data_IF_382644488793
#
_entry.id   IF_382644488793
#
_cell.length_a   1.000
_cell.length_b   1.000
_cell.length_c   1.000
_cell.angle_alpha   90.00
_cell.angle_beta   90.00
_cell.angle_gamma   90.00
#
_symmetry.space_group_name_H-M   'P 1'
#
loop_
_entity.id
_entity.type
_entity.pdbx_description
1 polymer ?
#
# COMPACT_ATOMS: atom_id res chain seq x y z
N UNK A 1 14.28 -45.11 -37.46
CA UNK A 1 14.25 -45.96 -35.88
C UNK A 1 14.59 -44.25 -34.88
N UNK A 2 13.54 -43.98 -34.33
CA UNK A 2 13.04 -42.22 -34.17
C UNK A 2 14.45 -41.83 -33.49
N UNK A 3 14.51 -40.41 -33.11
CA UNK A 3 15.54 -39.68 -32.25
C UNK A 3 14.30 -38.95 -31.71
N UNK A 4 15.23 -39.84 -30.09
CA UNK A 4 14.04 -38.87 -28.65
C UNK A 4 14.17 -37.38 -29.12
N UNK A 5 13.21 -36.88 -28.87
CA UNK A 5 13.04 -35.46 -29.25
C UNK A 5 13.77 -35.08 -27.23
N UNK A 6 14.28 -33.79 -27.55
CA UNK A 6 14.81 -33.85 -25.82
C UNK A 6 13.86 -32.59 -25.26
N UNK A 7 13.16 -33.11 -24.34
CA UNK A 7 11.88 -32.86 -23.26
C UNK A 7 12.66 -31.89 -22.93
N UNK A 8 11.86 -30.80 -23.74
CA UNK A 8 11.79 -28.78 -23.28
C UNK A 8 11.77 -29.10 -21.80
N UNK A 9 12.67 -28.84 -20.91
CA UNK A 9 12.12 -28.34 -19.59
C UNK A 9 11.31 -27.16 -19.67
N UNK A 10 9.94 -26.61 -19.62
CA UNK A 10 9.20 -25.83 -19.85
C UNK A 10 9.54 -25.27 -18.84
N UNK A 11 10.43 -24.24 -17.86
CA UNK A 11 10.50 -23.36 -17.01
C UNK A 11 8.96 -22.78 -16.98
N UNK A 12 8.20 -23.37 -15.74
CA UNK A 12 7.06 -22.53 -15.26
C UNK A 12 7.27 -21.41 -14.60
N UNK A 13 7.50 -20.36 -15.26
CA UNK A 13 7.75 -18.93 -14.90
C UNK A 13 6.38 -18.53 -14.17
N UNK A 14 6.60 -18.30 -13.10
CA UNK A 14 4.78 -17.98 -12.22
C UNK A 14 4.54 -17.05 -13.23
N UNK A 15 3.00 -16.93 -13.90
CA UNK A 15 2.81 -15.83 -14.61
C UNK A 15 2.27 -15.72 -13.65
N UNK A 16 3.51 -14.05 -13.47
CA UNK A 16 3.92 -12.90 -12.52
C UNK A 16 2.53 -11.80 -12.18
N UNK A 17 1.31 -12.08 -13.28
CA UNK A 17 0.33 -11.15 -12.95
C UNK A 17 -0.92 -12.17 -12.92
N UNK A 18 -1.12 -11.86 -11.78
CA UNK A 18 -2.60 -12.66 -10.91
C UNK A 18 -3.28 -12.98 -11.54
N UNK A 19 -3.73 -14.75 -11.59
CA UNK A 19 -5.48 -14.58 -12.01
C UNK A 19 -6.11 -14.19 -11.58
N UNK A 20 -7.14 -13.08 -11.97
CA UNK A 20 -7.76 -12.05 -11.31
C UNK A 20 -9.52 -13.23 -10.46
N UNK A 21 -9.02 -14.50 -11.62
CA UNK A 21 -10.15 -15.17 -10.83
C UNK A 21 -9.93 -15.86 -9.33
N UNK A 22 -9.30 -15.26 -8.50
CA UNK A 22 -8.97 -15.34 -6.87
C UNK A 22 -9.18 -14.08 -6.15
N UNK A 23 -9.96 -13.17 -6.93
CA UNK A 23 -9.91 -11.96 -5.55
C UNK A 23 -11.20 -12.48 -5.87
N UNK A 24 -11.63 -12.58 -4.15
CA UNK A 24 -12.83 -12.41 -3.72
C UNK A 24 -13.78 -10.94 -3.87
N UNK A 25 -15.10 -11.04 -3.60
CA UNK A 25 -15.78 -9.89 -3.39
C UNK A 25 -15.17 -9.72 -1.46
N UNK A 26 -15.09 -10.51 -0.58
CA UNK A 26 -14.95 -9.80 0.66
C UNK A 26 -13.68 -8.62 0.59
N UNK A 27 -12.69 -9.61 -0.35
CA UNK A 27 -11.30 -8.59 -0.87
C UNK A 27 -11.37 -7.54 -0.94
N UNK A 28 -12.67 -7.13 -2.16
CA UNK A 28 -12.99 -5.95 -2.85
C UNK A 28 -13.57 -4.88 -1.73
N UNK A 29 -14.47 -5.66 -0.74
CA UNK A 29 -14.84 -4.85 0.32
C UNK A 29 -14.22 -4.13 1.30
N UNK A 30 -13.20 -4.92 1.60
CA UNK A 30 -12.18 -4.59 2.80
C UNK A 30 -11.44 -3.81 2.27
N UNK A 31 -10.71 -3.64 1.07
CA UNK A 31 -9.61 -2.56 -0.03
C UNK A 31 -11.17 -1.06 0.03
N UNK A 32 -11.99 -1.28 -0.79
CA UNK A 32 -12.76 -0.25 -0.93
C UNK A 32 -13.35 0.39 0.43
N UNK A 33 -13.84 -0.28 1.63
CA UNK A 33 -13.89 0.06 2.95
C UNK A 33 -12.66 1.06 3.46
N UNK A 34 -11.52 0.46 2.79
CA UNK A 34 -9.92 1.38 3.68
C UNK A 34 -9.81 2.20 2.50
N UNK A 35 -9.77 2.28 1.57
CA UNK A 35 -9.87 3.50 0.53
C UNK A 35 -10.35 4.27 0.51
N UNK A 36 -11.88 4.12 1.02
CA UNK A 36 -12.46 5.64 1.19
C UNK A 36 -12.70 5.85 2.55
N UNK A 37 -12.10 5.48 3.71
CA UNK A 37 -11.56 5.69 4.78
C UNK A 37 -10.19 7.15 4.72
N UNK A 38 -8.91 6.09 3.53
CA UNK A 38 -7.96 6.89 3.19
C UNK A 38 -8.42 8.10 2.97
N UNK A 39 -9.26 8.06 1.66
CA UNK A 39 -9.57 9.15 0.83
C UNK A 39 -9.94 10.38 1.80
N UNK A 40 -11.11 10.19 2.90
CA UNK A 40 -11.56 10.83 3.64
C UNK A 40 -10.64 11.78 4.30
N UNK A 41 -9.89 10.51 5.33
CA UNK A 41 -8.49 11.53 5.97
C UNK A 41 -7.87 12.45 5.21
N UNK A 42 -7.66 12.03 3.75
CA UNK A 42 -6.63 12.57 2.67
C UNK A 42 -6.94 13.94 2.26
N UNK A 43 -8.54 14.09 2.28
CA UNK A 43 -8.89 15.48 2.14
C UNK A 43 -9.36 16.28 2.53
N UNK A 44 -8.85 16.05 4.38
CA UNK A 44 -8.85 16.90 5.55
C UNK A 44 -7.99 18.31 4.89
N UNK A 45 -8.85 19.32 5.01
CA UNK A 45 -8.34 20.92 4.68
C UNK A 45 -6.63 20.95 5.74
N UNK A 46 -6.90 20.53 6.75
CA UNK A 46 -5.52 20.83 7.30
C UNK A 46 -3.90 19.82 6.63
N UNK A 47 -4.49 19.30 5.90
CA UNK A 47 -3.14 18.97 4.95
C UNK A 47 -2.59 19.78 3.79
N UNK A 48 -3.52 20.24 3.19
CA UNK A 48 -2.88 21.44 2.11
C UNK A 48 -2.30 22.36 3.22
N UNK A 49 -3.38 22.98 4.32
CA UNK A 49 -2.54 24.14 4.99
C UNK A 49 -1.00 23.46 5.78
N UNK A 50 -0.64 22.28 6.13
CA UNK A 50 0.52 21.83 6.38
C UNK A 50 1.66 22.19 4.85
N UNK A 51 1.29 21.33 4.08
CA UNK A 51 1.64 21.34 2.34
C UNK A 51 2.40 23.02 1.88
N UNK A 52 1.54 23.91 2.50
CA UNK A 52 1.82 25.14 2.14
C UNK A 52 2.79 25.53 3.35
N UNK A 53 2.68 25.06 4.36
CA UNK A 53 3.45 25.64 5.13
C UNK A 53 5.53 25.47 5.10
N UNK A 54 5.14 23.79 4.76
CA UNK A 54 5.94 23.31 3.98
C UNK A 54 6.68 24.32 3.04
N UNK A 55 5.96 24.05 1.95
CA UNK A 55 6.51 25.45 0.76
C UNK A 55 7.09 26.75 1.24
N UNK A 56 6.42 27.42 2.18
CA UNK A 56 6.67 28.80 2.65
C UNK A 56 7.39 28.39 3.47
N UNK A 57 8.10 27.86 4.16
CA UNK A 57 9.09 27.60 4.84
C UNK A 57 10.64 27.27 4.46
N UNK A 58 10.49 26.19 3.34
CA UNK A 58 11.46 26.12 2.29
C UNK A 58 11.67 27.31 1.64
N UNK A 59 10.53 28.16 1.23
CA UNK A 59 11.22 29.43 0.68
C UNK A 59 11.87 30.67 0.87
N UNK A 60 11.91 30.00 2.90
CA UNK A 60 13.14 30.78 3.79
C UNK A 60 11.96 32.03 4.44
N UNK A 61 10.72 31.96 4.02
CA UNK A 61 9.38 32.54 4.50
C UNK A 61 9.37 32.84 6.10
N UNK A 62 9.01 33.62 6.58
CA UNK A 62 8.92 34.41 8.54
C UNK A 62 8.13 33.64 8.79
N UNK A 63 7.88 31.93 8.62
CA UNK A 63 6.40 31.17 9.35
C UNK A 63 6.71 30.02 10.58
N UNK A 64 5.81 29.79 10.91
CA UNK A 64 5.90 29.05 12.16
C UNK A 64 7.17 27.67 11.28
N UNK A 65 8.10 27.31 12.71
CA UNK A 65 9.13 26.46 12.43
C UNK A 65 8.44 24.99 12.07
N UNK A 66 8.41 24.15 11.09
CA UNK A 66 7.33 22.78 10.82
C UNK A 66 8.74 21.83 11.44
N UNK A 67 7.77 20.62 12.50
CA UNK A 67 8.55 19.56 12.65
C UNK A 67 8.97 18.13 11.90
N UNK A 68 9.91 18.25 11.16
CA UNK A 68 9.98 16.68 10.53
C UNK A 68 10.10 15.62 11.52
N UNK A 69 9.06 14.70 11.37
CA UNK A 69 9.76 13.71 12.30
C UNK A 69 9.92 12.07 10.81
N UNK A 70 11.17 11.57 11.27
CA UNK A 70 11.73 10.84 10.27
C UNK A 70 11.38 9.10 10.94
N UNK A 71 11.19 9.31 12.20
CA UNK A 71 10.76 7.70 13.00
C UNK A 71 9.18 7.15 12.50
N UNK A 72 9.06 5.91 12.14
CA UNK A 72 7.77 5.46 11.78
C UNK A 72 6.60 4.86 13.45
N UNK A 73 5.85 5.85 13.15
CA UNK A 73 4.42 6.04 14.45
C UNK A 73 4.23 4.21 14.95
N UNK A 74 3.84 4.70 16.03
CA UNK A 74 3.46 3.32 16.68
C UNK A 74 2.24 2.64 15.96
N UNK A 75 1.81 3.40 15.70
CA UNK A 75 0.27 2.17 15.12
C UNK A 75 0.65 2.38 13.15
N UNK A 76 1.77 2.36 12.55
CA UNK A 76 2.20 1.58 11.48
C UNK A 76 3.43 0.99 11.83
N UNK A 77 3.80 0.32 12.43
CA UNK A 77 4.08 -0.75 13.56
C UNK A 77 3.26 -1.91 13.58
N UNK A 78 3.19 -2.95 13.28
CA UNK A 78 2.35 -4.36 13.72
C UNK A 78 2.50 -4.61 15.22
N UNK A 79 2.19 -3.56 15.75
CA UNK A 79 1.87 -4.04 17.26
C UNK A 79 1.19 -5.19 17.95
N UNK A 80 1.35 -6.38 18.40
CA UNK A 80 0.48 -7.27 19.06
C UNK A 80 -0.87 -7.84 17.79
N UNK A 81 -0.58 -7.49 16.40
CA UNK A 81 -0.96 -7.94 15.06
C UNK A 81 -2.40 -7.07 14.77
N UNK A 82 -2.48 -6.13 15.29
CA UNK A 82 -3.42 -4.86 14.60
C UNK A 82 -3.13 -4.49 13.34
N UNK A 83 -1.58 -5.06 12.45
CA UNK A 83 -1.72 -4.68 11.13
C UNK A 83 -2.11 -5.80 10.03
N UNK A 84 -2.55 -6.82 10.48
CA UNK A 84 -2.24 -8.57 10.05
C UNK A 84 -3.19 -8.02 8.88
N UNK A 85 -3.10 -8.40 7.34
CA UNK A 85 -4.02 -8.20 6.28
C UNK A 85 -5.06 -9.16 6.86
N UNK A 86 -6.42 -8.69 6.31
CA UNK A 86 -7.45 -9.32 6.13
C UNK A 86 -8.17 -9.83 4.74
N UNK A 87 -7.36 -9.65 3.81
CA UNK A 87 -7.39 -10.10 2.56
C UNK A 87 -6.42 -11.40 2.14
N UNK A 88 -7.41 -12.26 1.21
CA UNK A 88 -6.48 -13.52 0.97
C UNK A 88 -5.61 -13.42 -0.01
N UNK A 89 -6.15 -12.51 -1.45
CA UNK A 89 -5.28 -12.67 -2.19
C UNK A 89 -3.80 -11.85 -2.13
N UNK A 90 -2.83 -12.83 -2.59
CA UNK A 90 -1.37 -11.95 -2.11
C UNK A 90 -0.73 -10.31 -2.28
N UNK A 91 -1.37 -9.89 -3.68
CA UNK A 91 -1.21 -8.94 -3.84
C UNK A 91 -2.38 -7.68 -3.00
N UNK A 92 -3.39 -8.23 -2.68
CA UNK A 92 -3.86 -7.32 -2.16
C UNK A 92 -3.54 -7.15 -0.54
N UNK A 93 -2.91 -8.25 0.05
CA UNK A 93 -2.05 -8.23 0.98
C UNK A 93 -1.50 -6.82 1.16
N UNK A 94 -0.20 -6.87 0.28
CA UNK A 94 0.51 -5.55 0.31
C UNK A 94 -0.76 -3.94 -0.25
N UNK A 95 -1.51 -4.21 -0.63
CA UNK A 95 -2.00 -3.09 -0.40
C UNK A 95 -2.61 -2.70 0.64
N UNK A 96 -3.24 -3.66 1.31
CA UNK A 96 -4.20 -3.59 2.84
C UNK A 96 -2.49 -2.55 3.40
N UNK A 97 -1.91 -3.78 3.51
CA UNK A 97 -0.37 -3.04 4.51
C UNK A 97 -0.09 -1.66 4.45
N UNK A 98 -0.21 -1.15 3.22
CA UNK A 98 0.20 0.04 2.77
C UNK A 98 -0.38 1.00 2.86
N UNK A 99 -2.02 1.28 3.03
CA UNK A 99 -3.05 1.77 3.43
C UNK A 99 -3.07 1.58 4.87
N UNK A 100 -3.37 1.02 5.54
CA UNK A 100 -3.05 0.26 7.36
C UNK A 100 -2.21 1.20 7.57
N UNK A 101 -0.87 1.44 7.20
CA UNK A 101 0.45 2.18 7.77
C UNK A 101 0.03 3.88 7.23
N UNK A 102 -0.67 3.90 6.46
CA UNK A 102 -0.80 5.43 6.26
C UNK A 102 -1.54 6.64 7.04
#
# INVERSE_FOLDING_TARGET
>A
MEKEIVMSNTIKIPNSFADSSEITEKDKEILKSLGKKFAELSSDPKNGCKAEKWRRLNDLENVKPMVWISDVPWHEMDVNGELKPRVDHPILQKIEIKIRRS
#
